data_IF_833886089459
#
_entry.id   IF_833886089459
#
_cell.length_a   1.000
_cell.length_b   1.000
_cell.length_c   1.000
_cell.angle_alpha   90.00
_cell.angle_beta   90.00
_cell.angle_gamma   90.00
#
_symmetry.space_group_name_H-M   'P 1'
#
loop_
_entity.id
_entity.type
_entity.pdbx_description
1 polymer ?
#
# COMPACT_ATOMS: atom_id res chain seq x y z
N UNK A 1 4.68 56.71 -20.23
CA UNK A 1 5.07 56.28 -18.86
C UNK A 1 4.36 54.58 -19.12
N UNK A 2 5.56 53.86 -18.30
CA UNK A 2 5.12 52.40 -18.44
C UNK A 2 4.69 51.46 -19.39
N UNK A 3 5.63 51.09 -20.08
CA UNK A 3 5.52 49.87 -20.99
C UNK A 3 4.50 49.23 -20.59
N UNK A 4 3.72 48.28 -21.39
CA UNK A 4 2.77 46.55 -21.87
C UNK A 4 3.90 45.83 -21.07
N UNK A 5 3.53 45.52 -20.00
CA UNK A 5 3.85 44.08 -19.52
C UNK A 5 2.53 43.01 -18.78
N UNK A 6 1.56 43.00 -19.80
CA UNK A 6 0.39 42.21 -19.18
C UNK A 6 1.03 40.57 -19.41
N UNK A 7 2.07 40.45 -19.85
CA UNK A 7 2.88 38.64 -19.93
C UNK A 7 3.41 38.22 -18.87
N UNK A 8 2.81 38.20 -17.94
CA UNK A 8 3.20 37.36 -16.80
C UNK A 8 2.70 36.89 -15.91
N UNK A 9 1.72 36.08 -16.29
CA UNK A 9 0.65 35.47 -15.01
C UNK A 9 0.11 34.34 -15.46
N UNK A 10 0.68 33.83 -16.20
CA UNK A 10 0.10 32.26 -16.48
C UNK A 10 1.13 30.98 -16.57
N UNK A 11 2.27 30.69 -15.53
CA UNK A 11 3.44 30.24 -15.48
C UNK A 11 3.67 29.77 -14.08
N UNK A 12 2.30 29.56 -13.00
CA UNK A 12 2.15 28.65 -11.38
C UNK A 12 1.23 27.79 -11.42
N UNK A 13 1.03 26.75 -12.65
CA UNK A 13 0.44 25.32 -12.39
C UNK A 13 1.27 24.21 -13.63
N UNK A 14 2.59 24.43 -13.03
CA UNK A 14 2.90 23.03 -13.42
C UNK A 14 2.92 21.92 -12.14
N UNK A 15 1.29 21.93 -11.68
CA UNK A 15 1.72 20.70 -10.71
C UNK A 15 1.67 19.47 -11.44
N UNK A 16 2.44 19.08 -10.81
CA UNK A 16 2.90 17.49 -11.47
C UNK A 16 2.15 16.53 -11.48
N UNK A 17 1.20 16.72 -12.42
CA UNK A 17 -0.36 15.76 -11.96
C UNK A 17 -0.01 13.95 -12.49
N UNK A 18 0.98 13.95 -13.32
CA UNK A 18 1.36 12.73 -14.17
C UNK A 18 1.76 11.40 -12.62
N UNK A 19 1.89 12.17 -11.36
CA UNK A 19 2.05 11.41 -10.18
C UNK A 19 0.25 10.84 -9.85
N UNK A 20 -0.03 11.61 -9.84
CA UNK A 20 -1.93 11.21 -9.27
C UNK A 20 -2.28 10.11 -10.13
N UNK A 21 -1.77 9.87 -11.49
CA UNK A 21 -2.57 9.13 -12.59
C UNK A 21 -1.83 7.96 -12.39
N UNK A 22 -1.21 7.40 -11.74
CA UNK A 22 -0.45 6.08 -11.39
C UNK A 22 -1.38 5.04 -10.47
N UNK A 23 -1.40 3.64 -11.62
CA UNK A 23 -2.48 2.85 -10.58
C UNK A 23 -1.00 1.97 -10.26
N UNK A 24 -1.62 0.98 -9.07
CA UNK A 24 -0.79 0.20 -8.47
C UNK A 24 -1.64 -1.37 -8.44
N UNK A 25 -1.19 -2.16 -8.80
CA UNK A 25 -2.28 -3.66 -8.40
C UNK A 25 -1.41 -4.23 -7.38
N UNK A 26 -2.55 -4.01 -6.13
CA UNK A 26 -1.94 -5.45 -4.96
C UNK A 26 -2.38 -6.49 -5.30
N UNK A 27 -1.63 -7.51 -4.65
CA UNK A 27 -2.18 -9.29 -4.84
C UNK A 27 -1.69 -9.68 -3.44
N UNK A 28 -1.91 -10.12 -2.85
CA UNK A 28 -2.34 -10.83 -1.44
C UNK A 28 -2.57 -12.29 -1.54
N UNK A 29 -1.34 -12.96 -1.11
CA UNK A 29 -1.15 -14.32 -0.86
C UNK A 29 -1.09 -15.00 0.53
N UNK A 30 -2.12 -16.45 0.66
CA UNK A 30 -1.62 -16.71 1.94
C UNK A 30 -0.37 -17.94 2.15
N UNK A 31 0.55 -17.90 2.86
CA UNK A 31 1.55 -18.67 2.87
C UNK A 31 2.01 -20.12 4.23
N UNK A 32 1.91 -21.16 4.09
CA UNK A 32 1.16 -22.12 2.54
C UNK A 32 -0.52 -21.62 2.75
N UNK A 33 -1.23 -22.10 1.70
CA UNK A 33 -2.29 -21.33 1.28
C UNK A 33 -3.49 -21.83 2.24
N UNK A 34 -3.34 -23.50 2.75
CA UNK A 34 -4.12 -23.63 3.68
C UNK A 34 -3.91 -22.89 4.90
N UNK A 35 -2.94 -22.48 5.08
CA UNK A 35 -2.58 -22.04 6.74
C UNK A 35 -3.55 -20.32 6.95
N UNK A 36 -4.04 -19.68 6.04
CA UNK A 36 -4.81 -19.05 6.05
C UNK A 36 -5.75 -18.31 4.86
N UNK A 37 -5.97 -17.11 5.06
CA UNK A 37 -6.69 -16.08 3.82
C UNK A 37 -5.70 -14.62 4.16
N UNK A 38 -5.51 -14.10 2.96
CA UNK A 38 -5.34 -12.57 3.14
C UNK A 38 -6.09 -12.28 2.53
N UNK A 39 -6.47 -10.64 2.64
CA UNK A 39 -7.33 -9.91 1.64
C UNK A 39 -6.87 -8.39 2.20
N UNK A 40 -7.30 -7.65 1.20
CA UNK A 40 -7.62 -6.41 1.32
C UNK A 40 -8.81 -5.85 1.99
N UNK A 41 -9.01 -4.92 2.67
CA UNK A 41 -9.45 -4.87 3.88
C UNK A 41 -11.02 -4.07 3.37
N UNK A 42 -10.64 -3.41 2.40
CA UNK A 42 -11.72 -2.12 1.90
C UNK A 42 -12.81 -3.46 1.08
N UNK A 43 -12.11 -4.15 0.30
CA UNK A 43 -13.01 -5.21 -1.01
C UNK A 43 -13.13 -6.35 -0.60
N UNK A 44 -12.43 -6.92 0.55
CA UNK A 44 -12.20 -8.55 0.99
C UNK A 44 -11.59 -9.04 0.13
N UNK A 45 -11.11 -8.80 -1.09
CA UNK A 45 -10.72 -9.52 -2.18
C UNK A 45 -9.12 -9.91 -2.27
N UNK A 46 -8.79 -10.71 -2.45
CA UNK A 46 -6.85 -10.73 -3.07
C UNK A 46 -6.17 -10.22 -3.89
N UNK A 47 -7.02 -9.52 -4.62
CA UNK A 47 -6.84 -8.20 -5.24
C UNK A 47 -7.17 -7.05 -5.80
N UNK A 48 -6.46 -5.57 -6.29
CA UNK A 48 -7.02 -4.65 -6.17
C UNK A 48 -6.30 -3.69 -6.86
N UNK A 49 -6.72 -2.62 -7.29
CA UNK A 49 -6.80 -1.65 -8.21
C UNK A 49 -6.30 -0.14 -7.11
N UNK A 50 -5.66 0.46 -6.87
CA UNK A 50 -5.06 1.79 -6.13
C UNK A 50 -4.48 3.19 -6.83
N UNK A 51 -4.70 4.28 -6.30
CA UNK A 51 -3.86 5.31 -7.10
C UNK A 51 -3.18 6.06 -6.55
N UNK A 52 -2.32 6.64 -7.13
CA UNK A 52 -0.97 7.32 -6.39
C UNK A 52 -1.28 8.18 -5.14
N UNK A 53 -0.90 7.86 -3.67
CA UNK A 53 -0.99 8.25 -2.75
C UNK A 53 -2.09 7.72 -1.66
N UNK A 54 -2.93 6.40 -2.17
CA UNK A 54 -4.20 5.96 -1.56
C UNK A 54 -2.66 4.63 -0.33
N UNK A 55 -3.68 4.33 0.33
CA UNK A 55 -3.39 3.28 1.40
C UNK A 55 -4.17 2.18 1.39
N UNK A 56 -3.35 1.33 0.68
CA UNK A 56 -4.24 0.08 0.81
C UNK A 56 -3.74 -0.72 2.36
N UNK A 57 -5.09 -1.05 3.12
CA UNK A 57 -5.40 -1.56 4.19
C UNK A 57 -5.31 -3.88 4.10
N UNK A 58 -4.48 -4.23 4.56
CA UNK A 58 -3.99 -5.28 4.24
C UNK A 58 -4.72 -6.54 5.55
N UNK A 59 -4.97 -7.22 6.27
CA UNK A 59 -5.53 -7.95 6.74
C UNK A 59 -5.23 -9.44 6.81
N UNK A 60 -4.95 -10.50 7.34
CA UNK A 60 -4.68 -12.22 7.33
C UNK A 60 -5.28 -12.74 8.84
N UNK A 61 -5.69 -13.56 7.92
CA UNK A 61 -7.23 -14.61 8.95
C UNK A 61 -6.40 -16.07 8.80
N UNK A 62 -5.61 -16.60 10.30
CA UNK A 62 -5.25 -18.17 10.10
C UNK A 62 -6.47 -18.66 9.77
N UNK A 63 -6.25 -19.94 9.46
CA UNK A 63 -7.01 -20.95 10.11
C UNK A 63 -6.79 -21.50 11.11
N UNK A 64 -8.17 -22.84 11.47
CA UNK A 64 -8.00 -23.54 12.39
C UNK A 64 -6.83 -23.84 12.66
N UNK A 65 -6.19 -24.25 13.79
CA UNK A 65 -4.53 -25.10 14.25
C UNK A 65 -3.32 -23.93 13.55
N UNK A 66 -3.34 -23.22 12.61
CA UNK A 66 -2.44 -22.11 12.29
C UNK A 66 -2.67 -21.20 12.69
N UNK A 67 -1.47 -20.06 13.24
CA UNK A 67 -0.86 -18.95 13.64
C UNK A 67 -0.54 -18.32 12.66
N UNK A 68 -0.55 -16.80 12.23
CA UNK A 68 -0.03 -16.06 11.66
C UNK A 68 1.03 -15.89 12.43
N UNK A 69 2.39 -16.10 11.34
CA UNK A 69 3.85 -15.68 11.38
C UNK A 69 4.53 -14.00 11.23
N UNK A 70 4.80 -13.63 10.34
CA UNK A 70 5.09 -12.48 9.64
C UNK A 70 4.49 -12.28 7.82
N UNK A 71 4.66 -11.03 7.88
CA UNK A 71 4.42 -10.69 6.21
C UNK A 71 5.86 -10.03 5.59
N UNK A 72 5.88 -10.57 4.70
CA UNK A 72 6.89 -10.75 3.30
C UNK A 72 5.94 -9.90 1.95
N UNK A 73 6.49 -9.99 1.26
CA UNK A 73 6.56 -8.93 -0.31
C UNK A 73 7.86 -7.94 -0.68
N UNK A 74 7.17 -7.86 -2.00
CA UNK A 74 8.36 -6.90 -2.61
C UNK A 74 7.81 -5.40 -2.80
N UNK A 75 7.34 -4.77 -1.80
CA UNK A 75 7.25 -3.78 -1.33
C UNK A 75 7.56 -3.22 0.32
N UNK A 76 7.69 -1.98 1.01
CA UNK A 76 7.69 -1.75 1.76
C UNK A 76 6.24 -1.81 2.69
N UNK A 77 6.17 -2.76 3.84
CA UNK A 77 5.32 -2.54 4.23
C UNK A 77 4.84 -1.53 4.98
N UNK A 78 4.02 -0.43 5.68
CA UNK A 78 3.70 0.28 6.88
C UNK A 78 3.21 -0.35 7.60
N UNK A 79 4.14 -0.96 8.74
CA UNK A 79 4.07 -1.78 9.85
C UNK A 79 2.83 -0.53 10.76
N UNK A 80 2.07 -0.23 11.13
CA UNK A 80 1.15 0.36 11.76
C UNK A 80 2.32 1.49 12.61
N UNK A 81 2.46 2.82 11.43
CA UNK A 81 3.22 3.65 12.23
C UNK A 81 1.98 5.20 12.63
N UNK A 82 1.61 4.51 13.38
CA UNK A 82 0.54 5.53 13.94
C UNK A 82 1.22 5.90 15.62
N UNK A 83 2.12 6.61 15.25
CA UNK A 83 2.57 6.92 16.62
C UNK A 83 1.76 6.80 18.34
N UNK A 84 0.67 6.23 18.01
CA UNK A 84 0.22 6.44 19.27
C UNK A 84 0.06 4.89 20.06
N UNK A 85 0.70 4.73 21.14
CA UNK A 85 0.82 3.41 21.97
C UNK A 85 -0.07 3.13 22.66
N UNK A 86 -1.65 2.87 22.26
CA UNK A 86 -2.68 2.60 22.53
C UNK A 86 -3.64 1.76 21.33
N UNK A 87 -2.74 1.96 20.24
CA UNK A 87 -3.39 0.71 18.75
C UNK A 87 -2.51 -0.57 19.49
N UNK A 88 -3.53 -1.84 19.35
CA UNK A 88 -2.98 -2.90 20.03
C UNK A 88 -2.19 -3.42 18.69
N UNK A 89 -1.20 -3.89 18.63
CA UNK A 89 0.06 -3.80 17.52
C UNK A 89 -0.94 -5.34 17.01
N UNK A 90 -1.94 -5.37 16.10
CA UNK A 90 -3.18 -6.80 15.98
C UNK A 90 -1.56 -7.24 14.40
N UNK A 91 -0.75 -8.61 15.24
CA UNK A 91 0.59 -8.24 13.92
C UNK A 91 -0.07 -9.13 12.58
N UNK A 92 -1.48 -9.45 12.28
CA UNK A 92 -2.09 -9.71 11.56
C UNK A 92 -2.86 -8.16 10.38
N UNK A 93 -2.43 -7.28 10.69
CA UNK A 93 -2.43 -6.12 9.83
C UNK A 93 -1.77 -5.56 9.30
N UNK A 94 -1.55 -4.83 8.21
CA UNK A 94 -0.43 -4.04 7.88
C UNK A 94 -0.92 -3.15 6.72
N UNK A 95 -0.62 -2.12 6.06
CA UNK A 95 -0.53 -1.36 5.88
C UNK A 95 0.33 -1.32 4.37
N UNK A 96 0.11 -0.83 3.07
CA UNK A 96 0.94 -0.35 1.55
C UNK A 96 0.87 0.98 1.48
N UNK A 97 1.74 1.98 1.40
CA UNK A 97 1.70 3.14 0.96
C UNK A 97 1.78 3.50 -0.48
N UNK A 98 1.25 3.15 -1.31
CA UNK A 98 0.81 3.50 -3.19
C UNK A 98 2.07 5.21 -3.12
N UNK A 99 3.06 4.57 -2.90
CA UNK A 99 4.29 5.98 -3.11
C UNK A 99 5.23 5.14 -4.03
N UNK A 100 6.15 5.33 -4.56
CA UNK A 100 7.82 4.72 -4.90
C UNK A 100 8.57 5.82 -3.89
N UNK A 101 9.68 5.14 -3.09
CA UNK A 101 10.39 5.31 -2.21
C UNK A 101 11.67 5.95 -2.87
N UNK A 102 11.98 5.48 -4.14
CA UNK A 102 12.90 4.96 -4.93
C UNK A 102 12.73 5.29 -6.27
N UNK A 103 12.61 6.19 -7.03
CA UNK A 103 12.09 6.38 -8.20
C UNK A 103 12.60 5.58 -9.43
N UNK A 104 13.94 5.36 -9.18
CA UNK A 104 14.39 3.78 -10.15
C UNK A 104 13.99 2.69 -10.36
N UNK A 105 13.18 2.28 -8.59
CA UNK A 105 12.91 1.41 -8.86
C UNK A 105 11.27 0.47 -8.50
N UNK A 106 10.53 1.76 -8.53
CA UNK A 106 9.46 1.89 -8.26
C UNK A 106 8.66 0.72 -8.73
N UNK A 107 8.05 -0.67 -8.56
CA UNK A 107 7.19 -1.24 -8.73
C UNK A 107 5.55 -1.43 -8.63
N UNK A 108 4.98 -1.21 -9.40
CA UNK A 108 3.38 -0.66 -9.39
C UNK A 108 2.50 -2.49 -9.02
N UNK A 109 3.27 -3.52 -9.67
CA UNK A 109 3.05 -4.53 -9.33
C UNK A 109 2.83 -5.17 -8.07
N UNK A 110 2.39 -4.97 -7.10
CA UNK A 110 2.83 -5.21 -5.43
C UNK A 110 2.18 -6.44 -4.89
N UNK A 111 2.83 -7.55 -4.47
CA UNK A 111 2.77 -8.34 -4.16
C UNK A 111 2.80 -8.70 -2.39
N UNK A 112 1.93 -9.02 -1.79
CA UNK A 112 2.23 -8.68 -0.33
C UNK A 112 1.64 -10.75 0.22
N UNK A 113 2.22 -11.26 1.40
CA UNK A 113 2.19 -12.43 1.39
C UNK A 113 2.31 -12.78 3.30
N UNK A 114 0.65 -13.00 3.40
CA UNK A 114 0.86 -13.41 4.93
C UNK A 114 1.29 -14.87 5.14
N UNK A 115 2.40 -15.23 5.82
CA UNK A 115 3.05 -16.54 6.43
C UNK A 115 2.55 -16.93 7.91
N UNK A 116 1.89 -18.49 7.43
CA UNK A 116 1.23 -19.07 8.62
C UNK A 116 1.80 -20.04 9.16
N UNK A 117 2.48 -20.43 10.32
CA UNK A 117 2.55 -21.68 10.93
C UNK A 117 2.04 -22.55 11.77
N UNK A 118 2.14 -24.08 11.83
CA UNK A 118 1.06 -24.46 12.45
C UNK A 118 1.05 -24.68 13.77
N UNK A 119 -0.07 -24.25 14.24
CA UNK A 119 0.32 -24.52 16.03
C UNK A 119 0.56 -25.81 16.16
#
# INVERSE_FOLDING_TARGET
MKKLLFLFALILISCNKEEETRIFTVTTNAIPFEGGTVTLETTELTTGEYEWGDIAHVKAKPSDGYIFSSWSGNTRTGGNQDGNPGVAHLEKYTSIDMRCYDSSNCTFDIIINGHFIKE
#
